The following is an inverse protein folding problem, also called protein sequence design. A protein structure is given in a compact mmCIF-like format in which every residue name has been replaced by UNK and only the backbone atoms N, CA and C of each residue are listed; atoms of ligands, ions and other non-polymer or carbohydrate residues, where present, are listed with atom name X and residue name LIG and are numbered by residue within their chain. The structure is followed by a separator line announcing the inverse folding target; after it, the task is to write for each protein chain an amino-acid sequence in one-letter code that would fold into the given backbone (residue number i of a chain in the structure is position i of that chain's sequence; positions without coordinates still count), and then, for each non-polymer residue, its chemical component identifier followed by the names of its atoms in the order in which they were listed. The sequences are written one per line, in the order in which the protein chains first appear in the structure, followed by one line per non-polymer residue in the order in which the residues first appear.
data_IF_066844920968
#
_entry.id   IF_066844920968
#
_cell.length_a   1.000
_cell.length_b   1.000
_cell.length_c   1.000
_cell.angle_alpha   90.00
_cell.angle_beta   90.00
_cell.angle_gamma   90.00
#
_symmetry.space_group_name_H-M   'P 1'
#
loop_
_entity.id
_entity.type
_entity.pdbx_description
1 polymer ?
#
# COMPACT_ATOMS: atom_id res chain seq x y z
N UNK A 1 -7.45 16.15 -17.04
CA UNK A 1 -8.06 15.09 -16.23
C UNK A 1 -6.73 15.12 -14.83
N UNK A 2 -7.26 15.65 -13.90
CA UNK A 2 -6.28 15.60 -12.69
C UNK A 2 -5.57 14.44 -12.08
N UNK A 3 -6.85 13.65 -12.39
CA UNK A 3 -6.51 12.17 -11.22
C UNK A 3 -6.87 10.80 -12.16
N UNK A 4 -6.44 10.14 -12.17
CA UNK A 4 -6.48 8.99 -13.20
C UNK A 4 -5.92 7.11 -11.82
N UNK A 5 -6.98 6.41 -12.33
CA UNK A 5 -6.95 4.84 -11.52
C UNK A 5 -6.63 4.06 -12.42
N UNK A 6 -5.89 3.04 -12.05
CA UNK A 6 -5.80 1.81 -13.03
C UNK A 6 -5.95 0.73 -12.27
N UNK A 7 -6.51 -0.56 -12.44
CA UNK A 7 -6.41 -1.73 -11.45
C UNK A 7 -6.24 -3.19 -12.97
N UNK A 8 -5.10 -3.22 -12.30
CA UNK A 8 -4.08 -4.27 -13.34
C UNK A 8 -4.96 -5.97 -13.32
N UNK A 9 -5.55 -5.94 -12.31
CA UNK A 9 -6.57 -6.97 -11.95
C UNK A 9 -7.08 -7.18 -10.54
N UNK A 10 -8.51 -7.91 -10.38
CA UNK A 10 -8.52 -7.71 -9.27
C UNK A 10 -8.20 -8.01 -7.96
N UNK A 11 -8.08 -8.19 -6.67
CA UNK A 11 -7.43 -8.44 -5.55
C UNK A 11 -8.36 -9.96 -5.36
N UNK A 12 -7.15 -11.15 -4.76
CA UNK A 12 -7.88 -11.89 -4.43
C UNK A 12 -8.67 -11.76 -2.93
N UNK A 13 -8.23 -10.78 -2.53
CA UNK A 13 -9.13 -10.61 -0.96
C UNK A 13 -10.37 -9.56 -1.30
N UNK A 14 -11.38 -9.61 -0.99
CA UNK A 14 -12.25 -8.64 -0.74
C UNK A 14 -12.20 -7.27 0.16
N UNK A 15 -11.54 -7.57 1.26
CA UNK A 15 -11.39 -6.01 1.77
C UNK A 15 -10.41 -5.50 0.84
N UNK A 16 -9.50 -6.19 0.29
CA UNK A 16 -7.97 -5.03 -0.52
C UNK A 16 -8.91 -4.54 -1.90
N UNK A 17 -9.76 -4.99 -2.10
CA UNK A 17 -10.14 -4.20 -3.51
C UNK A 17 -12.02 -3.49 -2.71
N UNK A 18 -11.94 -3.30 -1.34
CA UNK A 18 -12.69 -2.22 -0.78
C UNK A 18 -11.74 -0.86 -0.33
N UNK A 19 -11.00 -1.58 0.13
CA UNK A 19 -9.45 -0.27 0.60
C UNK A 19 -9.21 0.79 -0.67
N UNK A 20 -8.76 -0.52 -1.94
CA UNK A 20 -8.17 0.16 -3.10
C UNK A 20 -9.54 1.33 -3.90
N UNK A 21 -10.62 0.62 -3.45
CA UNK A 21 -12.13 1.58 -3.89
C UNK A 21 -12.18 3.16 -3.10
N UNK A 22 -12.26 3.17 -1.80
CA UNK A 22 -12.22 3.93 -1.00
C UNK A 22 -11.13 4.62 -0.97
N UNK A 23 -10.26 4.38 -1.15
CA UNK A 23 -8.61 5.06 -0.98
C UNK A 23 -8.59 5.61 -2.54
N UNK A 24 -9.10 4.94 -3.85
CA UNK A 24 -9.23 5.80 -5.14
C UNK A 24 -10.42 6.96 -5.02
N UNK A 25 -11.32 6.79 -3.86
CA UNK A 25 -12.41 7.74 -4.22
C UNK A 25 -11.49 8.91 -3.59
N UNK A 26 -11.13 8.97 -2.07
CA UNK A 26 -10.85 9.86 -1.56
C UNK A 26 -9.47 10.68 -2.24
N UNK A 27 -8.44 9.75 -3.00
CA UNK A 27 -7.36 10.74 -3.67
C UNK A 27 -8.22 11.39 -4.92
N UNK A 28 -9.14 11.08 -5.77
CA UNK A 28 -9.91 11.65 -7.14
C UNK A 28 -10.39 12.67 -5.89
N UNK A 29 -11.04 12.97 -4.90
CA UNK A 29 -11.58 14.11 -4.01
C UNK A 29 -10.30 14.87 -4.16
N UNK A 30 -9.25 14.93 -3.73
CA UNK A 30 -8.36 15.82 -3.06
C UNK A 30 -7.77 16.23 -4.46
N UNK A 31 -7.40 14.90 -5.57
CA UNK A 31 -6.31 15.76 -6.40
C UNK A 31 -7.20 16.24 -7.35
N UNK A 32 -9.22 16.23 -7.29
CA UNK A 32 -9.71 16.62 -8.55
C UNK A 32 -9.74 18.27 -9.38
N UNK A 33 -8.75 18.91 -8.76
CA UNK A 33 -8.61 20.53 -9.40
C UNK A 33 -7.16 20.73 -9.16
N UNK A 34 -6.05 19.72 -9.01
CA UNK A 34 -4.84 19.74 -8.75
C UNK A 34 -4.21 18.96 -10.25
N UNK A 35 -3.97 20.05 -10.69
CA UNK A 35 -2.82 20.04 -12.36
C UNK A 35 -1.49 18.91 -11.94
N UNK A 36 -1.54 18.49 -13.25
CA UNK A 36 -0.16 17.31 -13.13
C UNK A 36 -0.88 15.96 -12.71
N UNK A 37 0.02 15.31 -12.99
CA UNK A 37 0.44 14.01 -13.15
C UNK A 37 0.15 13.31 -11.34
N UNK A 38 -1.49 12.31 -11.62
CA UNK A 38 -1.72 11.60 -10.15
C UNK A 38 -2.48 10.52 -10.46
N UNK A 39 -1.61 9.77 -10.83
CA UNK A 39 -2.05 7.95 -11.04
C UNK A 39 -2.17 6.75 -10.14
N UNK A 40 -2.78 6.22 -9.76
CA UNK A 40 -3.01 5.35 -8.70
C UNK A 40 -2.90 4.27 -9.48
N UNK A 41 -2.04 2.82 -9.95
CA UNK A 41 -2.65 1.39 -10.24
C UNK A 41 -2.42 0.53 -8.84
N UNK A 42 -3.31 -0.12 -9.08
CA UNK A 42 -3.50 -1.32 -8.37
C UNK A 42 -3.26 -2.39 -8.74
N UNK A 43 -2.84 -3.57 -7.50
CA UNK A 43 -2.47 -5.08 -7.80
C UNK A 43 -1.65 -5.13 -8.75
N UNK A 44 -0.09 -4.62 -8.62
CA UNK A 44 1.14 -4.45 -9.72
C UNK A 44 1.82 -5.40 -9.05
N UNK A 45 2.08 -6.67 -9.93
CA UNK A 45 3.70 -7.16 -10.07
C UNK A 45 5.04 -6.85 -10.70
N UNK A 46 5.23 -7.11 -9.55
CA UNK A 46 7.10 -6.36 -9.82
C UNK A 46 8.09 -7.35 -9.14
N UNK A 47 8.91 -7.99 -9.92
CA UNK A 47 9.80 -9.05 -9.90
C UNK A 47 9.19 -9.97 -9.22
N UNK A 48 8.27 -10.81 -8.93
CA UNK A 48 7.57 -11.62 -8.26
C UNK A 48 6.52 -10.99 -7.05
N UNK A 49 7.31 -9.98 -6.58
CA UNK A 49 6.16 -8.92 -5.31
C UNK A 49 4.57 -8.99 -6.40
N UNK A 50 4.01 -8.72 -4.94
CA UNK A 50 2.41 -8.33 -5.29
C UNK A 50 2.23 -7.06 -4.78
N UNK A 51 2.21 -6.19 -5.02
CA UNK A 51 2.18 -4.38 -4.53
C UNK A 51 0.93 -4.14 -4.40
N UNK A 52 -0.06 -3.91 -3.68
CA UNK A 52 -1.32 -3.58 -3.31
C UNK A 52 -1.44 -2.33 -4.33
N UNK A 53 -0.60 -1.15 -4.31
CA UNK A 53 -0.70 0.29 -4.74
C UNK A 53 0.59 0.68 -5.14
N UNK A 54 0.19 1.28 -6.60
CA UNK A 54 1.43 2.22 -6.75
C UNK A 54 0.78 3.89 -7.03
N UNK A 55 1.41 5.13 -6.08
CA UNK A 55 0.88 6.04 -6.71
C UNK A 55 1.64 6.77 -7.52
N UNK A 56 1.66 7.35 -8.49
CA UNK A 56 3.14 8.20 -9.01
C UNK A 56 2.35 9.40 -9.47
N UNK A 57 3.47 10.48 -8.49
CA UNK A 57 2.68 11.50 -9.32
C UNK A 57 4.23 12.35 -9.74
N UNK A 58 3.86 13.38 -9.88
CA UNK A 58 5.41 14.83 -10.23
C UNK A 58 6.56 14.44 -9.28
N UNK A 59 7.76 13.86 -9.67
CA UNK A 59 9.04 13.68 -8.85
C UNK A 59 8.90 12.15 -7.69
N UNK A 60 7.13 11.93 -8.03
CA UNK A 60 7.85 10.31 -6.88
C UNK A 60 7.02 9.29 -7.27
N UNK A 61 6.88 8.57 -6.96
CA UNK A 61 6.19 7.23 -7.06
C UNK A 61 6.37 6.81 -5.64
N UNK A 62 5.26 6.33 -5.47
CA UNK A 62 4.55 5.82 -3.57
C UNK A 62 4.71 4.47 -3.83
N UNK A 63 4.72 3.82 -2.83
CA UNK A 63 4.24 2.27 -2.62
C UNK A 63 3.58 2.02 -2.07
N UNK A 64 2.24 1.51 -1.61
CA UNK A 64 1.68 1.26 -0.59
C UNK A 64 1.20 0.07 -0.94
N UNK A 65 1.32 -0.10 0.68
CA UNK A 65 0.49 -1.48 1.14
C UNK A 65 -0.64 -1.52 2.00
N UNK A 66 -1.81 -2.43 1.91
CA UNK A 66 -3.09 -2.00 2.65
C UNK A 66 -3.55 -3.02 3.61
N UNK A 67 -3.55 -2.90 5.02
CA UNK A 67 -3.21 -3.62 6.08
C UNK A 67 -4.97 -3.23 7.17
N UNK A 68 -5.76 -4.72 6.72
CA UNK A 68 -6.87 -4.29 7.69
C UNK A 68 -6.55 -5.36 8.93
N UNK A 69 -6.22 -4.45 9.87
CA UNK A 69 -6.60 -4.44 11.35
C UNK A 69 -7.16 -3.03 12.11
N UNK A 70 -8.03 -3.73 12.94
CA UNK A 70 -8.69 -2.86 14.16
C UNK A 70 -7.94 -2.48 15.64
N UNK A 71 -8.18 -1.25 16.38
CA UNK A 71 -7.26 -1.27 17.53
C UNK A 71 -6.02 -0.11 17.53
N UNK A 72 -5.37 -0.29 18.21
CA UNK A 72 -4.02 0.54 18.63
C UNK A 72 -3.00 0.47 17.84
N UNK A 73 -2.45 1.11 17.26
CA UNK A 73 -1.17 0.42 16.26
C UNK A 73 0.19 0.75 17.22
N UNK A 74 1.20 -0.16 17.25
CA UNK A 74 2.07 0.26 17.92
C UNK A 74 3.28 -0.59 16.62
N UNK A 75 4.12 0.32 16.14
CA UNK A 75 5.03 0.14 15.25
C UNK A 75 6.89 0.43 15.23
N UNK A 76 7.24 -0.28 14.54
CA UNK A 76 8.38 0.00 14.82
C UNK A 76 9.26 -0.17 13.21
N UNK A 77 10.57 0.24 12.89
CA UNK A 77 11.15 -0.04 11.72
C UNK A 77 11.74 -1.57 12.04
N UNK A 78 12.00 -2.26 13.02
CA UNK A 78 13.28 -3.30 12.91
C UNK A 78 12.39 -4.23 13.91
N UNK A 79 11.55 -4.00 15.22
CA UNK A 79 10.44 -4.69 15.49
C UNK A 79 9.71 -5.08 14.99
N UNK A 80 8.73 -6.39 15.42
CA UNK A 80 7.63 -6.64 14.78
C UNK A 80 6.42 -5.55 15.20
N UNK A 81 5.45 -5.10 14.54
CA UNK A 81 4.38 -4.30 14.39
C UNK A 81 3.29 -5.33 15.77
N UNK A 82 2.38 -4.48 15.99
CA UNK A 82 1.40 -5.34 17.25
C UNK A 82 0.55 -3.79 17.39
N UNK A 83 -0.63 -4.59 17.68
CA UNK A 83 -2.12 -3.79 17.84
C UNK A 83 -2.35 -4.52 19.32
N UNK A 84 -2.92 -3.56 19.86
CA UNK A 84 -3.17 -3.58 21.10
C UNK A 84 -4.66 -3.50 21.05
N UNK A 85 -5.42 -4.20 21.87
CA UNK A 85 -7.05 -4.25 21.99
C UNK A 85 -7.17 -4.98 23.41
N UNK A 86 -7.33 -3.35 24.20
CA UNK A 86 -7.38 -3.31 25.73
C UNK A 86 -5.89 -4.23 26.40
N UNK A 87 -6.06 -5.44 27.29
CA UNK A 87 -5.11 -6.27 27.88
C UNK A 87 -3.91 -7.07 26.83
N UNK A 88 -4.46 -7.29 25.82
CA UNK A 88 -4.11 -7.98 24.58
C UNK A 88 -3.64 -7.39 23.21
N UNK A 89 -2.79 -8.23 22.48
CA UNK A 89 -2.76 -7.50 21.35
C UNK A 89 -2.08 -9.53 20.22
N UNK A 90 -2.19 -8.43 19.25
CA UNK A 90 -2.11 -9.17 17.85
C UNK A 90 -0.79 -8.64 17.14
N UNK A 91 -0.10 -9.85 16.53
CA UNK A 91 1.03 -8.83 15.55
C UNK A 91 0.52 -8.73 13.98
N UNK A 92 0.99 -7.57 13.32
CA UNK A 92 0.57 -6.99 12.20
C UNK A 92 1.66 -7.78 11.09
N UNK A 93 1.23 -8.38 10.41
CA UNK A 93 2.12 -9.52 9.11
C UNK A 93 2.65 -8.67 8.09
N UNK A 94 3.93 -8.41 8.23
CA UNK A 94 4.06 -7.77 6.74
C UNK A 94 4.24 -8.97 5.50
N UNK A 95 3.34 -9.75 5.43
CA UNK A 95 4.13 -10.94 4.76
C UNK A 95 5.10 -12.14 5.18
N UNK A 96 4.95 -13.38 4.80
CA UNK A 96 6.10 -13.89 4.69
C UNK A 96 6.36 -14.43 6.77
N UNK A 97 7.27 -15.34 7.30
CA UNK A 97 7.19 -15.48 8.44
C UNK A 97 7.60 -14.35 9.17
N UNK A 98 8.65 -13.46 8.99
CA UNK A 98 9.16 -12.55 9.67
C UNK A 98 9.31 -11.29 9.24
N UNK A 99 8.78 -10.57 8.81
CA UNK A 99 8.69 -9.45 8.12
C UNK A 99 7.89 -8.05 8.83
N UNK A 100 7.92 -7.06 9.61
CA UNK A 100 7.30 -6.44 9.88
C UNK A 100 6.17 -5.35 8.89
N UNK A 101 5.06 -4.98 8.64
CA UNK A 101 4.90 -3.99 7.16
C UNK A 101 5.67 -2.89 6.63
N UNK A 102 6.30 -1.99 7.74
CA UNK A 102 7.41 -1.46 6.95
C UNK A 102 8.79 -1.94 6.06
N UNK A 103 9.38 -3.06 6.92
CA UNK A 103 9.96 -3.90 5.86
C UNK A 103 9.59 -4.61 4.80
N UNK A 104 8.41 -5.18 4.72
CA UNK A 104 7.54 -5.45 3.55
C UNK A 104 7.84 -4.42 2.14
N UNK A 105 6.88 -3.29 2.55
CA UNK A 105 7.17 -2.20 1.61
C UNK A 105 8.78 -1.50 1.16
N UNK A 106 9.70 -1.52 2.18
CA UNK A 106 11.14 -0.97 2.24
C UNK A 106 11.49 -2.07 1.19
N UNK A 107 11.40 -3.54 0.75
CA UNK A 107 11.51 -4.36 0.13
C UNK A 107 10.55 -4.33 -1.30
N UNK A 108 10.33 -4.34 -0.88
CA UNK A 108 9.02 -4.01 -1.98
C UNK A 108 9.62 -2.70 -3.50
N UNK A 109 9.86 -0.76 -2.67
CA UNK A 109 10.42 -0.17 -2.82
C UNK A 109 11.64 -0.25 -3.74
N UNK A 110 12.54 -1.16 -2.94
CA UNK A 110 13.92 -1.68 -3.73
C UNK A 110 13.94 -2.60 -4.83
N UNK A 111 12.93 -3.42 -5.00
CA UNK A 111 12.69 -4.18 -6.06
C UNK A 111 11.99 -3.41 -7.19
N UNK A 112 11.21 -2.62 -7.17
CA UNK A 112 10.36 -1.53 -8.18
C UNK A 112 11.48 -0.63 -8.82
N UNK A 113 12.85 0.23 -7.39
CA UNK A 113 14.20 0.91 -8.24
C UNK A 113 14.49 -0.24 -9.34
N UNK A 114 15.26 -1.21 -8.87
CA UNK A 114 15.74 -2.57 -9.82
C UNK A 114 14.94 -2.56 -11.35
N UNK A 115 13.63 -2.83 -10.83
CA UNK A 115 12.70 -3.24 -12.01
C UNK A 115 13.15 -1.58 -13.19
N UNK A 116 12.85 -0.49 -12.26
CA UNK A 116 12.83 0.64 -13.26
C UNK A 116 14.30 1.35 -13.42
N UNK A 117 15.27 0.76 -13.34
CA UNK A 117 16.92 1.17 -13.94
C UNK A 117 17.12 0.26 -14.72
#
# INVERSE_FOLDING_TARGET
MAYKSYLTRQYDHTHENSFFRVFSTQLRKTFKDVDGLNILIGNVSCNGHQIDALFIASGKIIVIDFKNYGGKLIFSENNPWRISTGDDFVFVKGGGVIRNPYQQVNAYRHSLIQYLS
#
